data_IF_339093383297
#
_entry.id   IF_339093383297
#
_cell.length_a   1.000
_cell.length_b   1.000
_cell.length_c   1.000
_cell.angle_alpha   90.00
_cell.angle_beta   90.00
_cell.angle_gamma   90.00
#
_symmetry.space_group_name_H-M   'P 1'
#
loop_
_entity.id
_entity.type
_entity.pdbx_description
1 polymer ?
#
# COMPACT_ATOMS: atom_id res chain seq x y z
N UNK A 1 -19.41 2.79 28.54
CA UNK A 1 -19.22 4.21 28.73
C UNK A 1 -20.18 4.81 28.17
N UNK A 2 -21.17 5.93 28.32
CA UNK A 2 -21.99 6.76 27.73
C UNK A 2 -21.24 7.51 26.54
N UNK A 3 -21.78 7.51 25.40
CA UNK A 3 -21.52 8.24 24.55
C UNK A 3 -21.33 9.56 24.66
N UNK A 4 -20.52 10.24 24.11
CA UNK A 4 -20.24 11.77 24.54
C UNK A 4 -20.31 12.20 22.41
N UNK A 5 -21.33 13.70 22.25
CA UNK A 5 -21.74 13.72 20.90
C UNK A 5 -20.35 14.21 20.04
N UNK A 6 -19.30 14.72 20.44
CA UNK A 6 -18.24 15.18 20.08
C UNK A 6 -16.88 15.08 21.18
N UNK A 7 -15.74 14.98 20.82
CA UNK A 7 -14.79 14.81 21.59
C UNK A 7 -13.67 15.56 20.82
N UNK A 8 -12.87 16.83 21.77
CA UNK A 8 -11.72 17.52 21.15
C UNK A 8 -10.27 17.20 22.19
N UNK A 9 -9.54 16.51 21.28
CA UNK A 9 -8.31 16.45 22.14
C UNK A 9 -6.91 16.38 21.36
N UNK A 10 -6.35 17.45 22.50
CA UNK A 10 -5.46 17.92 21.43
C UNK A 10 -3.66 17.70 23.02
N UNK A 11 -3.21 17.21 22.35
CA UNK A 11 -2.05 16.63 23.57
C UNK A 11 -0.67 17.13 23.33
N UNK A 12 0.29 17.81 24.13
CA UNK A 12 1.68 18.57 23.63
C UNK A 12 2.07 17.97 24.90
N UNK A 13 3.73 17.77 24.67
CA UNK A 13 4.54 17.24 25.43
C UNK A 13 4.32 16.31 26.26
N UNK A 14 4.05 15.00 25.78
CA UNK A 14 3.52 13.68 26.59
C UNK A 14 4.57 13.01 26.56
N UNK A 15 4.94 12.83 27.81
CA UNK A 15 5.88 11.42 27.79
C UNK A 15 5.23 9.72 27.58
N UNK A 16 3.98 10.06 27.52
CA UNK A 16 3.13 8.50 27.57
C UNK A 16 1.93 8.67 27.45
N UNK A 17 1.08 8.23 26.69
CA UNK A 17 -0.42 8.52 26.48
C UNK A 17 -1.23 7.30 26.33
N UNK A 18 -2.52 7.42 27.54
CA UNK A 18 -3.23 6.27 27.01
C UNK A 18 -4.41 6.80 26.51
N UNK A 19 -5.25 6.51 25.50
CA UNK A 19 -6.89 6.97 25.44
C UNK A 19 -7.31 6.22 24.98
N UNK A 20 -8.86 6.01 25.37
CA UNK A 20 -9.71 4.90 25.10
C UNK A 20 -11.30 6.61 25.31
N UNK A 21 -11.73 6.36 23.54
CA UNK A 21 -12.84 7.18 23.88
C UNK A 21 -14.06 6.40 23.39
N UNK A 22 -14.96 6.73 23.73
CA UNK A 22 -16.28 6.58 22.51
C UNK A 22 -17.37 7.57 22.48
N UNK A 23 -17.30 8.49 21.22
CA UNK A 23 -18.20 9.31 21.12
C UNK A 23 -18.63 9.35 19.74
N UNK A 24 -19.37 10.13 19.45
CA UNK A 24 -20.42 10.31 17.79
C UNK A 24 -18.98 10.79 16.48
N UNK A 25 -18.78 11.81 17.10
CA UNK A 25 -17.26 12.24 16.28
C UNK A 25 -15.84 12.70 17.28
N UNK A 26 -14.51 12.27 17.07
CA UNK A 26 -13.26 12.24 17.45
C UNK A 26 -12.49 13.42 16.93
N UNK A 27 -12.41 14.02 17.03
CA UNK A 27 -10.95 14.98 16.51
C UNK A 27 -9.85 15.05 17.62
N UNK A 28 -8.99 14.55 17.12
CA UNK A 28 -7.66 14.10 18.25
C UNK A 28 -6.10 14.62 17.21
N UNK A 29 -5.49 15.86 17.47
CA UNK A 29 -4.47 16.01 17.64
C UNK A 29 -3.54 15.80 18.61
N UNK A 30 -1.90 15.31 18.28
CA UNK A 30 -1.13 14.81 18.84
C UNK A 30 0.38 15.64 18.29
N UNK A 31 0.72 16.32 19.56
CA UNK A 31 2.38 17.04 19.11
C UNK A 31 3.52 16.22 19.91
N UNK A 32 4.55 16.02 19.65
CA UNK A 32 5.56 16.05 20.37
C UNK A 32 6.09 15.38 21.35
N UNK A 33 5.68 13.54 21.34
CA UNK A 33 5.54 12.53 22.14
C UNK A 33 6.73 11.90 22.46
N UNK A 34 7.47 12.33 23.39
CA UNK A 34 9.02 11.86 23.73
C UNK A 34 8.69 10.57 23.52
N UNK A 35 7.99 9.35 23.90
CA UNK A 35 7.76 7.76 24.20
C UNK A 35 6.73 7.04 23.31
N UNK A 36 5.46 7.47 23.90
CA UNK A 36 4.57 6.42 23.30
C UNK A 36 3.28 6.78 23.46
N UNK A 37 2.54 6.45 22.78
CA UNK A 37 0.75 6.82 22.76
C UNK A 37 0.27 5.30 22.23
N UNK A 38 -1.11 4.97 23.43
CA UNK A 38 -1.67 4.00 22.92
C UNK A 38 -3.01 5.07 22.84
N UNK A 39 -3.46 4.59 21.79
CA UNK A 39 -5.25 5.23 21.14
C UNK A 39 -6.22 4.32 20.67
N UNK A 40 -7.25 3.95 21.70
CA UNK A 40 -8.73 3.54 20.93
C UNK A 40 -9.73 4.36 21.08
N UNK A 41 -9.78 4.33 19.69
CA UNK A 41 -11.30 5.12 19.94
C UNK A 41 -12.60 4.58 18.91
N UNK A 42 -13.79 4.17 19.12
CA UNK A 42 -14.88 3.73 18.35
C UNK A 42 -16.21 5.59 18.43
N UNK A 43 -16.14 5.80 17.26
CA UNK A 43 -16.38 6.87 16.45
C UNK A 43 -17.57 6.44 15.77
N UNK A 44 -18.43 7.57 15.00
CA UNK A 44 -18.95 7.40 13.72
C UNK A 44 -17.96 8.53 12.51
N UNK A 45 -17.38 9.32 13.08
CA UNK A 45 -16.11 10.13 12.31
C UNK A 45 -14.56 9.94 13.70
N UNK A 46 -13.41 9.52 12.79
CA UNK A 46 -12.20 9.97 13.09
C UNK A 46 -11.20 10.36 12.99
N UNK A 47 -10.99 11.77 13.08
CA UNK A 47 -9.50 12.37 12.50
C UNK A 47 -8.98 12.25 13.31
N UNK A 48 -7.39 12.04 12.82
CA UNK A 48 -6.42 11.99 14.01
C UNK A 48 -5.11 12.23 13.58
N UNK A 49 -4.64 13.08 13.81
CA UNK A 49 -3.25 13.69 13.28
C UNK A 49 -1.98 13.40 14.44
N UNK A 50 -1.11 12.73 13.90
CA UNK A 50 -0.26 12.37 15.00
C UNK A 50 1.41 13.11 14.20
N UNK A 51 2.46 13.94 15.00
CA UNK A 51 3.44 14.60 14.59
C UNK A 51 4.40 14.16 15.95
N UNK A 52 5.50 14.37 15.50
CA UNK A 52 6.78 13.92 16.01
C UNK A 52 6.80 13.20 17.10
N UNK A 53 6.58 11.57 17.00
CA UNK A 53 6.41 10.62 17.74
C UNK A 53 7.14 9.59 17.78
N UNK A 54 7.73 8.95 18.56
CA UNK A 54 8.99 7.88 18.94
C UNK A 54 8.24 6.81 18.48
N UNK A 55 6.67 6.49 19.13
CA UNK A 55 5.98 5.39 18.76
C UNK A 55 4.77 5.74 19.02
N UNK A 56 3.90 5.48 17.87
CA UNK A 56 2.63 5.65 17.84
C UNK A 56 2.08 4.25 17.70
N UNK A 57 0.74 3.85 19.01
CA UNK A 57 -0.41 3.06 18.43
C UNK A 57 -1.91 3.44 18.59
N UNK A 58 -2.55 3.43 17.45
CA UNK A 58 -3.88 4.38 17.14
C UNK A 58 -4.80 2.58 17.10
N UNK A 59 -5.89 2.74 17.23
CA UNK A 59 -7.12 1.52 16.82
C UNK A 59 -8.52 2.17 16.69
N UNK A 60 -8.72 2.47 15.33
CA UNK A 60 -9.80 3.38 15.13
C UNK A 60 -10.96 2.15 14.94
N UNK A 61 -12.13 2.48 15.42
CA UNK A 61 -13.38 1.79 14.71
C UNK A 61 -14.63 3.09 14.66
N UNK A 62 -14.62 3.20 13.33
CA UNK A 62 -15.72 4.06 12.80
C UNK A 62 -16.38 3.96 11.78
N UNK A 63 -16.90 4.77 11.51
CA UNK A 63 -17.72 4.84 9.97
C UNK A 63 -16.96 5.47 8.97
N UNK A 64 -15.82 6.75 9.11
CA UNK A 64 -15.31 6.90 8.41
C UNK A 64 -13.69 7.16 9.10
N UNK A 65 -12.71 6.92 8.65
CA UNK A 65 -11.79 7.26 9.66
C UNK A 65 -10.31 7.89 8.91
N UNK A 66 -10.06 8.65 9.37
CA UNK A 66 -9.18 9.74 8.65
C UNK A 66 -7.94 9.80 9.84
N UNK A 67 -6.47 9.58 9.01
CA UNK A 67 -5.01 9.46 9.61
C UNK A 67 -4.15 9.97 9.47
N UNK A 68 -3.63 11.40 9.68
CA UNK A 68 -2.61 11.51 8.93
C UNK A 68 -1.04 11.38 10.31
N UNK A 69 -0.15 10.94 9.95
CA UNK A 69 0.98 11.04 10.57
C UNK A 69 2.37 11.55 9.43
N UNK A 70 3.34 12.31 10.66
CA UNK A 70 4.52 12.65 10.13
C UNK A 70 5.43 12.89 10.95
N UNK A 71 6.81 12.23 10.95
CA UNK A 71 7.49 12.40 11.34
C UNK A 71 7.79 11.35 12.66
N UNK A 72 7.13 10.45 12.29
CA UNK A 72 7.16 8.94 13.43
C UNK A 72 8.35 8.00 13.26
N UNK A 73 8.87 7.52 13.95
CA UNK A 73 10.36 6.75 13.95
C UNK A 73 9.11 5.21 14.11
N UNK A 74 8.56 4.91 14.73
CA UNK A 74 7.70 3.85 14.27
C UNK A 74 6.00 3.94 14.95
N UNK A 75 5.21 3.51 13.70
CA UNK A 75 4.18 3.91 14.18
C UNK A 75 3.11 1.93 13.64
N UNK A 76 1.91 2.24 14.64
CA UNK A 76 0.89 1.13 13.70
C UNK A 76 -0.35 1.71 14.20
N UNK A 77 -0.77 1.48 12.84
CA UNK A 77 -2.35 1.98 13.05
C UNK A 77 -3.38 0.72 12.91
N UNK A 78 -4.62 0.85 12.88
CA UNK A 78 -5.21 -0.38 12.72
C UNK A 78 -6.31 0.51 12.69
N UNK A 79 -7.22 0.27 11.63
CA UNK A 79 -8.44 0.95 11.61
C UNK A 79 -10.10 0.31 11.00
N UNK A 80 -10.77 -0.18 11.46
CA UNK A 80 -12.31 -0.68 11.14
C UNK A 80 -13.26 0.29 10.81
N UNK A 81 -13.27 0.87 9.11
CA UNK A 81 -14.53 1.72 8.92
C UNK A 81 -15.05 1.66 7.74
N UNK A 82 -16.32 2.55 7.34
CA UNK A 82 -16.53 1.66 5.86
C UNK A 82 -15.82 2.68 4.65
N UNK A 83 -15.34 4.26 5.28
CA UNK A 83 -14.08 4.48 4.47
C UNK A 83 -13.22 4.80 5.47
N UNK A 84 -11.59 4.31 4.42
CA UNK A 84 -10.60 4.77 5.88
C UNK A 84 -9.37 5.63 4.84
N UNK A 85 -8.82 6.62 5.00
CA UNK A 85 -7.73 7.17 4.74
C UNK A 85 -7.22 7.39 5.81
N UNK A 86 -4.82 7.11 5.04
CA UNK A 86 -3.92 6.58 6.42
C UNK A 86 -3.08 7.55 4.92
N UNK A 87 -2.69 8.61 5.13
CA UNK A 87 -1.05 9.29 5.14
C UNK A 87 -0.25 9.16 6.19
N UNK A 88 0.83 9.13 5.42
CA UNK A 88 2.25 9.03 6.10
C UNK A 88 3.59 9.41 5.85
N UNK A 89 4.21 10.35 6.38
CA UNK A 89 5.23 10.99 5.76
C UNK A 89 6.39 11.11 6.81
N UNK A 90 7.66 10.90 6.33
CA UNK A 90 9.10 11.01 6.83
C UNK A 90 8.68 9.50 7.84
N UNK A 91 8.39 8.76 7.67
CA UNK A 91 8.30 7.32 8.58
C UNK A 91 9.33 6.05 8.56
N UNK A 92 10.07 6.31 9.62
CA UNK A 92 11.12 4.98 9.56
C UNK A 92 10.15 3.74 9.50
N UNK A 93 9.01 3.61 10.14
CA UNK A 93 8.82 1.81 10.30
C UNK A 93 7.29 2.32 10.05
N UNK A 94 6.28 1.85 9.04
CA UNK A 94 5.15 1.43 9.58
C UNK A 94 4.43 0.22 9.58
N UNK A 95 3.50 0.34 10.43
CA UNK A 95 2.61 -0.68 10.02
C UNK A 95 1.04 -0.53 10.23
N UNK A 96 0.60 -0.45 8.94
CA UNK A 96 -1.06 -0.49 8.97
C UNK A 96 -1.85 -1.65 8.63
N UNK A 97 -2.99 -1.25 9.05
CA UNK A 97 -3.86 -2.44 8.81
C UNK A 97 -5.29 -1.56 8.56
N UNK A 98 -5.97 -1.87 7.95
CA UNK A 98 -7.42 -1.73 7.46
C UNK A 98 -8.36 -2.54 6.98
N UNK A 99 -9.67 -2.93 7.57
CA UNK A 99 -10.79 -3.15 6.73
C UNK A 99 -11.66 -2.31 6.75
N UNK A 100 -12.35 -1.93 5.45
CA UNK A 100 -12.91 -1.08 5.07
C UNK A 100 -13.92 -1.44 3.42
N UNK A 101 -14.80 -0.77 3.34
CA UNK A 101 -15.50 -0.79 2.03
C UNK A 101 -14.64 0.03 0.96
N UNK A 102 -14.12 1.23 1.34
CA UNK A 102 -12.74 2.08 0.55
C UNK A 102 -11.98 1.61 1.51
N UNK A 103 -10.73 1.87 0.86
CA UNK A 103 -9.59 2.27 1.80
C UNK A 103 -7.98 2.89 0.46
N UNK A 104 -7.69 4.24 1.26
CA UNK A 104 -6.60 5.28 0.37
C UNK A 104 -5.68 5.00 1.41
N UNK A 105 -4.40 5.06 0.86
CA UNK A 105 -3.37 4.86 1.78
C UNK A 105 -2.25 5.36 1.03
N UNK A 106 -1.57 6.78 1.65
CA UNK A 106 -0.37 7.65 0.76
C UNK A 106 0.91 7.02 1.54
N UNK A 107 1.86 6.91 1.16
CA UNK A 107 3.38 6.96 1.96
C UNK A 107 3.91 7.58 1.72
N UNK A 108 4.88 8.79 2.15
CA UNK A 108 5.61 9.63 1.51
C UNK A 108 6.92 9.21 2.72
N UNK A 109 8.42 9.36 1.91
CA UNK A 109 9.64 9.02 2.46
C UNK A 109 9.89 7.74 3.52
N UNK A 110 9.37 6.80 3.31
CA UNK A 110 9.18 5.46 4.62
C UNK A 110 10.45 4.63 4.11
N UNK A 111 11.12 4.33 5.45
CA UNK A 111 12.30 3.29 5.54
C UNK A 111 11.54 2.14 4.99
N UNK A 112 10.92 1.81 5.93
CA UNK A 112 10.44 0.53 5.86
C UNK A 112 8.79 0.59 5.87
N UNK A 113 7.59 0.33 5.26
CA UNK A 113 6.23 -0.29 5.22
C UNK A 113 5.95 -1.30 5.29
N UNK A 114 4.59 -1.51 6.12
CA UNK A 114 3.90 -2.89 6.00
C UNK A 114 2.69 -2.64 6.32
N UNK A 115 1.50 -2.69 5.19
CA UNK A 115 0.59 -2.66 4.71
C UNK A 115 -0.40 -3.92 4.58
N UNK A 116 -1.64 -4.20 5.34
CA UNK A 116 -2.67 -4.86 5.39
C UNK A 116 -3.95 -4.14 5.03
N UNK A 117 -4.72 -4.62 3.45
CA UNK A 117 -5.82 -3.91 3.50
C UNK A 117 -7.38 -5.03 2.86
N UNK A 118 -7.80 -4.83 3.37
CA UNK A 118 -9.17 -5.40 2.95
C UNK A 118 -10.34 -4.67 2.54
N UNK A 119 -10.51 -4.50 1.39
CA UNK A 119 -11.66 -3.74 1.20
C UNK A 119 -12.63 -4.31 0.33
N UNK A 120 -13.46 -3.02 -0.51
CA UNK A 120 -14.08 -3.79 -2.05
C UNK A 120 -12.98 -2.63 -2.86
N UNK A 121 -12.45 -1.75 -2.32
CA UNK A 121 -11.52 -0.81 -3.16
C UNK A 121 -10.22 -0.46 -2.74
N UNK A 122 -8.98 -0.72 -2.83
CA UNK A 122 -8.47 0.31 -2.33
C UNK A 122 -7.03 0.40 -3.45
N UNK A 123 -6.73 1.89 -2.90
CA UNK A 123 -5.74 2.73 -4.15
C UNK A 123 -4.52 3.15 -2.53
N UNK A 124 -3.42 2.47 -3.16
CA UNK A 124 -2.25 3.00 -2.94
C UNK A 124 -1.62 3.51 -3.56
N UNK A 125 -0.93 4.63 -3.24
CA UNK A 125 0.17 5.39 -3.53
C UNK A 125 1.43 5.66 -2.35
N UNK A 126 3.00 5.35 -2.98
CA UNK A 126 4.14 5.19 -2.72
C UNK A 126 5.20 6.21 -3.36
N UNK A 127 5.16 7.05 -2.81
CA UNK A 127 6.67 7.87 -2.78
C UNK A 127 7.45 7.46 -2.09
N UNK A 128 8.87 7.44 -2.58
CA UNK A 128 10.46 7.31 -1.81
C UNK A 128 10.15 6.34 -0.84
N UNK A 129 10.29 4.82 -1.37
CA UNK A 129 10.10 3.97 -0.08
C UNK A 129 11.23 2.94 -0.33
N UNK A 130 11.96 2.73 0.83
CA UNK A 130 13.38 1.55 0.81
C UNK A 130 12.84 0.13 0.85
N UNK A 131 11.46 -0.12 1.28
CA UNK A 131 10.91 -1.60 1.92
C UNK A 131 9.74 -1.33 1.24
N UNK A 132 9.08 -1.79 1.07
CA UNK A 132 7.48 -1.77 0.78
C UNK A 132 7.18 -3.39 0.68
N UNK A 133 6.08 -3.70 1.86
CA UNK A 133 5.50 -5.24 1.97
C UNK A 133 4.18 -4.89 2.31
N UNK A 134 2.99 -4.75 0.65
CA UNK A 134 2.06 -4.70 0.43
C UNK A 134 0.94 -5.98 0.74
N UNK A 135 -0.14 -6.23 1.15
CA UNK A 135 -1.08 -6.94 1.21
C UNK A 135 -2.57 -6.47 0.91
N UNK A 136 -3.09 -6.85 -0.17
CA UNK A 136 -4.12 -6.48 -0.66
C UNK A 136 -5.29 -7.72 -0.67
N UNK A 137 -6.55 -7.01 -0.37
CA UNK A 137 -7.42 -8.53 -0.72
C UNK A 137 -8.98 -7.44 -1.20
N UNK A 138 -9.21 -7.23 -2.10
CA UNK A 138 -10.18 -6.36 -2.77
C UNK A 138 -10.86 -6.78 -3.54
N UNK A 139 -12.07 -6.04 -4.40
CA UNK A 139 -12.89 -6.43 -5.78
C UNK A 139 -11.87 -5.68 -6.79
N UNK A 140 -11.36 -4.41 -6.09
CA UNK A 140 -10.31 -3.38 -7.37
C UNK A 140 -8.88 -3.30 -6.16
N UNK A 141 -8.12 -3.14 -6.66
CA UNK A 141 -6.56 -2.66 -6.32
C UNK A 141 -6.29 -1.61 -7.37
N UNK A 142 -5.49 -0.48 -6.96
CA UNK A 142 -4.98 0.32 -7.94
C UNK A 142 -3.55 0.61 -6.71
N UNK A 143 -2.03 0.36 -7.62
CA UNK A 143 -1.20 0.65 -6.84
C UNK A 143 -0.38 1.54 -7.69
N UNK A 144 -0.17 2.82 -7.36
CA UNK A 144 1.13 3.98 -7.95
C UNK A 144 2.18 3.88 -7.23
N UNK A 145 3.72 3.40 -7.62
CA UNK A 145 4.57 3.52 -7.11
C UNK A 145 6.26 4.38 -7.40
N UNK A 146 6.80 5.61 -7.32
CA UNK A 146 7.29 6.34 -7.75
C UNK A 146 8.47 6.05 -7.67
N UNK A 147 8.94 5.54 -6.20
CA UNK A 147 10.66 5.46 -6.00
C UNK A 147 10.68 4.18 -5.00
N UNK A 148 11.19 3.15 -5.60
CA UNK A 148 11.37 1.67 -4.46
C UNK A 148 12.10 1.38 -4.64
N UNK A 149 12.92 0.80 -3.35
CA UNK A 149 14.23 -0.11 -3.55
C UNK A 149 13.99 -1.65 -3.75
N UNK A 150 12.96 -1.98 -2.57
CA UNK A 150 12.56 -3.22 -2.43
C UNK A 150 11.06 -3.22 -2.33
N UNK A 151 9.95 -3.73 -2.96
CA UNK A 151 8.28 -3.93 -3.29
C UNK A 151 8.14 -5.32 -2.89
N UNK A 152 6.95 -5.58 -2.22
CA UNK A 152 6.62 -6.90 -2.13
C UNK A 152 5.27 -6.73 -2.58
N UNK A 153 4.40 -6.96 -2.88
CA UNK A 153 3.49 -7.06 -3.25
C UNK A 153 2.56 -8.63 -3.38
N UNK A 154 1.64 -8.71 -2.88
CA UNK A 154 0.25 -9.95 -2.64
C UNK A 154 -1.01 -9.75 -3.06
N UNK A 155 -1.31 -8.78 -4.23
CA UNK A 155 -2.77 -8.83 -4.33
C UNK A 155 -3.73 -9.83 -4.63
N UNK A 156 -5.63 -10.36 -4.19
CA UNK A 156 -6.52 -10.95 -4.47
C UNK A 156 -7.37 -10.21 -4.93
N UNK A 157 -7.61 -9.90 -5.73
CA UNK A 157 -9.05 -9.20 -6.42
C UNK A 157 -9.60 -9.38 -7.34
N UNK A 158 -10.51 -8.83 -7.81
CA UNK A 158 -10.68 -9.06 -9.67
C UNK A 158 -10.08 -8.07 -10.51
N UNK A 159 -9.91 -7.01 -10.10
CA UNK A 159 -8.90 -6.03 -10.91
C UNK A 159 -8.16 -5.84 -9.93
N UNK A 160 -6.45 -5.45 -10.62
CA UNK A 160 -5.39 -5.04 -10.17
C UNK A 160 -4.48 -3.90 -11.26
N UNK A 161 -4.15 -3.08 -10.56
CA UNK A 161 -3.96 -2.04 -11.74
C UNK A 161 -2.79 -1.48 -10.89
N UNK A 162 -1.30 -1.76 -11.40
CA UNK A 162 -0.36 -1.59 -10.92
C UNK A 162 0.72 -0.48 -11.74
N UNK A 163 1.16 0.97 -11.82
CA UNK A 163 1.93 1.50 -11.82
C UNK A 163 3.35 1.51 -11.03
N UNK A 164 4.39 2.00 -12.09
CA UNK A 164 6.14 1.87 -10.88
C UNK A 164 7.38 2.38 -12.18
N UNK A 165 7.16 3.49 -11.84
CA UNK A 165 8.31 4.54 -12.38
C UNK A 165 9.85 3.82 -12.15
N UNK A 166 10.33 4.24 -11.15
CA UNK A 166 11.56 3.54 -10.59
C UNK A 166 11.33 2.30 -9.40
N UNK A 167 11.89 0.94 -10.06
CA UNK A 167 12.26 -0.25 -9.37
C UNK A 167 13.49 -0.99 -9.62
N UNK A 168 14.22 -1.01 -7.97
CA UNK A 168 15.48 -1.92 -8.14
C UNK A 168 15.31 -3.46 -7.83
N UNK A 169 14.16 -3.62 -7.02
CA UNK A 169 13.63 -5.40 -7.09
C UNK A 169 12.01 -5.16 -6.56
N UNK A 170 11.00 -5.58 -7.59
CA UNK A 170 10.29 -6.15 -6.97
C UNK A 170 9.79 -7.08 -7.00
N UNK A 171 8.86 -7.48 -6.03
CA UNK A 171 8.40 -9.21 -5.97
C UNK A 171 6.89 -9.35 -6.27
N UNK A 172 6.20 -9.25 -7.03
CA UNK A 172 4.70 -9.21 -6.94
C UNK A 172 4.15 -10.43 -7.62
N UNK A 173 3.38 -10.79 -6.75
CA UNK A 173 1.97 -12.21 -6.88
C UNK A 173 0.57 -12.09 -6.56
N UNK A 174 -0.25 -11.49 -7.98
CA UNK A 174 -1.18 -11.06 -8.06
C UNK A 174 -2.31 -12.39 -8.48
N UNK A 175 -3.45 -12.54 -7.68
CA UNK A 175 -4.47 -13.58 -8.20
C UNK A 175 -5.68 -12.85 -8.47
N UNK A 176 -5.99 -12.74 -9.90
CA UNK A 176 -7.08 -11.81 -10.43
C UNK A 176 -8.54 -12.05 -11.17
N UNK A 177 -9.14 -11.63 -12.14
CA UNK A 177 -9.44 -11.96 -13.23
C UNK A 177 -8.90 -10.90 -14.31
N UNK A 178 -8.44 -9.45 -14.02
CA UNK A 178 -7.78 -8.73 -14.70
C UNK A 178 -6.12 -8.08 -13.80
N UNK A 179 -5.42 -8.40 -14.44
CA UNK A 179 -4.46 -7.72 -13.97
C UNK A 179 -3.54 -6.83 -15.04
N UNK A 180 -3.13 -5.36 -15.27
CA UNK A 180 -2.45 -4.76 -15.52
C UNK A 180 -1.28 -3.85 -14.92
N UNK A 181 -0.02 -4.28 -15.70
CA UNK A 181 1.00 -3.79 -14.93
C UNK A 181 2.19 -2.52 -15.78
N UNK A 182 1.83 -1.96 -15.71
CA UNK A 182 3.06 -0.66 -16.05
C UNK A 182 4.39 -0.30 -15.48
N UNK A 183 5.71 -0.72 -15.91
CA UNK A 183 6.86 -0.25 -15.24
C UNK A 183 7.87 0.12 -16.40
N UNK A 184 8.12 1.92 -15.62
CA UNK A 184 8.81 2.42 -16.63
C UNK A 184 11.01 1.42 -16.41
N UNK A 185 11.29 2.43 -15.36
CA UNK A 185 12.81 1.24 -14.89
C UNK A 185 12.22 0.45 -13.80
N UNK A 186 12.91 -1.00 -14.14
CA UNK A 186 13.08 -2.08 -13.71
C UNK A 186 14.44 -2.68 -13.81
N UNK A 187 15.49 -3.01 -12.60
CA UNK A 187 16.83 -3.26 -12.47
C UNK A 187 16.35 -4.95 -12.25
N UNK A 188 14.93 -5.54 -11.27
CA UNK A 188 15.05 -6.59 -10.96
C UNK A 188 13.58 -6.65 -10.90
N UNK A 189 12.79 -7.46 -11.62
CA UNK A 189 11.44 -7.62 -11.53
C UNK A 189 11.05 -9.17 -11.60
N UNK A 190 10.74 -9.92 -10.16
CA UNK A 190 9.70 -11.32 -10.27
C UNK A 190 8.18 -10.96 -10.42
N UNK A 191 7.60 -11.45 -11.04
CA UNK A 191 5.94 -11.21 -10.97
C UNK A 191 5.22 -12.70 -11.29
N UNK A 192 4.46 -12.89 -10.47
CA UNK A 192 3.55 -14.59 -10.62
C UNK A 192 2.35 -13.92 -10.49
N UNK A 193 1.48 -13.93 -11.84
CA UNK A 193 0.09 -13.99 -12.04
C UNK A 193 -0.50 -14.79 -12.13
N UNK A 194 -2.17 -14.72 -11.74
CA UNK A 194 -2.85 -15.66 -12.07
C UNK A 194 -4.27 -15.19 -11.94
N UNK A 195 -4.91 -15.15 -13.36
CA UNK A 195 -5.29 -14.37 -14.11
C UNK A 195 -6.61 -14.80 -15.00
N UNK A 196 -7.67 -14.19 -15.46
CA UNK A 196 -8.00 -14.65 -16.79
C UNK A 196 -7.42 -13.23 -18.01
N UNK A 197 -7.12 -12.63 -17.94
CA UNK A 197 -6.32 -11.51 -18.45
C UNK A 197 -4.91 -11.01 -18.03
N UNK A 198 -4.10 -10.89 -18.26
CA UNK A 198 -2.86 -10.04 -17.91
C UNK A 198 -2.39 -9.46 -18.89
N UNK A 199 -2.08 -8.24 -18.46
CA UNK A 199 -1.58 -7.05 -19.28
C UNK A 199 -0.27 -6.85 -18.59
N UNK A 200 1.29 -6.41 -19.53
CA UNK A 200 2.27 -6.35 -19.13
C UNK A 200 3.08 -5.50 -20.02
N UNK A 201 2.91 -3.88 -19.55
CA UNK A 201 4.25 -2.85 -20.16
C UNK A 201 5.39 -2.80 -19.77
N UNK A 202 6.31 -2.68 -20.01
CA UNK A 202 7.38 -2.48 -19.17
C UNK A 202 8.76 -1.16 -20.47
N UNK A 203 9.30 -0.35 -19.95
CA UNK A 203 10.45 0.20 -20.82
C UNK A 203 11.44 -0.25 -20.59
N UNK A 204 11.99 -0.15 -19.50
CA UNK A 204 14.06 -0.45 -19.17
C UNK A 204 13.99 -1.36 -18.16
N UNK A 205 13.97 -2.36 -18.98
CA UNK A 205 13.97 -4.00 -17.98
C UNK A 205 15.38 -4.55 -18.42
N UNK A 206 16.66 -4.39 -16.90
CA UNK A 206 17.68 -5.15 -16.59
C UNK A 206 17.79 -6.46 -16.22
N UNK A 207 16.36 -7.22 -15.72
CA UNK A 207 16.05 -8.05 -15.59
C UNK A 207 14.80 -8.50 -15.22
N UNK A 208 14.25 -9.66 -15.93
CA UNK A 208 12.23 -10.09 -15.95
C UNK A 208 12.36 -11.52 -15.72
N UNK A 209 11.69 -11.57 -14.89
CA UNK A 209 10.79 -13.37 -14.39
C UNK A 209 9.58 -12.87 -14.31
N UNK A 210 8.87 -13.30 -15.44
CA UNK A 210 7.14 -13.39 -15.64
C UNK A 210 6.86 -14.88 -15.61
N UNK A 211 6.01 -15.17 -14.38
CA UNK A 211 5.32 -16.62 -14.26
C UNK A 211 3.48 -16.39 -14.82
N UNK A 212 2.56 -16.38 -15.66
CA UNK A 212 1.57 -16.23 -16.05
C UNK A 212 0.98 -17.37 -16.26
N UNK A 213 -0.23 -17.64 -15.35
CA UNK A 213 -1.06 -18.59 -15.85
C UNK A 213 -2.36 -17.81 -16.10
N UNK A 214 -3.07 -17.76 -17.55
CA UNK A 214 -3.96 -16.86 -17.76
C UNK A 214 -4.79 -17.58 -18.65
N UNK A 215 -5.88 -17.39 -19.32
CA UNK A 215 -6.54 -17.02 -20.37
C UNK A 215 -5.79 -16.26 -21.81
N UNK A 216 -5.33 -15.35 -21.68
CA UNK A 216 -5.01 -14.30 -22.50
C UNK A 216 -3.49 -13.77 -21.35
N UNK A 217 -2.61 -13.43 -22.31
CA UNK A 217 -1.78 -12.74 -21.59
C UNK A 217 -0.91 -11.81 -22.77
N UNK A 218 -1.02 -10.40 -22.83
CA UNK A 218 -0.26 -9.79 -23.20
C UNK A 218 0.91 -8.93 -22.55
N UNK A 219 1.84 -9.14 -23.53
CA UNK A 219 3.40 -8.52 -23.16
C UNK A 219 3.80 -7.20 -23.93
N UNK A 220 4.05 -5.90 -23.67
CA UNK A 220 4.68 -5.40 -24.59
C UNK A 220 5.97 -4.99 -23.53
N UNK A 221 7.35 -4.75 -24.41
CA UNK A 221 8.55 -3.95 -23.31
C UNK A 221 9.40 -3.59 -24.28
N UNK A 222 10.25 -2.67 -24.14
CA UNK A 222 11.21 -1.89 -24.45
C UNK A 222 12.46 -2.25 -23.85
N UNK A 223 13.52 -2.18 -24.16
CA UNK A 223 15.23 -2.34 -23.77
C UNK A 223 15.47 -3.32 -23.09
N UNK A 224 15.20 -4.57 -23.15
CA UNK A 224 15.27 -5.45 -22.23
C UNK A 224 16.72 -6.02 -22.50
N UNK A 225 17.47 -6.14 -21.64
CA UNK A 225 18.70 -6.77 -21.19
C UNK A 225 18.47 -8.13 -20.76
N UNK A 226 17.39 -9.13 -19.82
CA UNK A 226 17.31 -10.29 -20.06
C UNK A 226 16.21 -10.72 -19.51
N UNK A 227 15.13 -11.40 -20.52
CA UNK A 227 13.75 -11.74 -19.83
C UNK A 227 13.72 -13.12 -19.92
N UNK A 228 12.71 -14.09 -18.85
CA UNK A 228 12.25 -15.34 -18.56
C UNK A 228 10.94 -15.52 -18.84
N UNK A 229 10.38 -15.73 -19.66
CA UNK A 229 8.71 -15.51 -19.27
C UNK A 229 8.47 -17.56 -19.47
N UNK A 230 7.32 -17.59 -18.23
CA UNK A 230 6.64 -18.54 -18.73
C UNK A 230 5.32 -18.74 -18.48
N UNK A 231 4.10 -18.79 -19.47
CA UNK A 231 2.89 -18.18 -19.52
C UNK A 231 2.25 -20.20 -19.59
N UNK A 232 0.99 -19.86 -19.29
CA UNK A 232 0.48 -21.34 -19.55
C UNK A 232 -1.13 -20.54 -19.58
N UNK A 233 -1.23 -20.36 -21.19
CA UNK A 233 -2.47 -19.20 -21.60
C UNK A 233 -2.96 -19.67 -22.89
N UNK A 234 -4.16 -19.67 -23.11
CA UNK A 234 -4.46 -20.55 -24.38
C UNK A 234 -4.37 -19.21 -25.82
N UNK A 235 -4.07 -17.79 -25.47
CA UNK A 235 -3.16 -17.01 -26.00
C UNK A 235 -2.20 -16.12 -25.36
N UNK A 236 -1.29 -15.93 -26.42
CA UNK A 236 0.01 -15.12 -25.53
C UNK A 236 0.05 -14.00 -27.17
N UNK A 237 0.45 -13.05 -26.84
CA UNK A 237 0.89 -11.64 -27.30
C UNK A 237 2.58 -11.36 -26.54
N UNK A 238 3.17 -11.50 -27.85
CA UNK A 238 4.26 -10.82 -27.23
C UNK A 238 5.17 -10.34 -27.73
N UNK A 239 4.78 -8.43 -27.92
CA UNK A 239 5.98 -7.66 -28.46
C UNK A 239 7.11 -7.31 -27.65
N UNK A 240 8.19 -6.75 -28.47
CA UNK A 240 9.95 -6.50 -27.62
C UNK A 240 10.91 -5.87 -28.74
N UNK A 241 10.66 -4.65 -28.28
CA UNK A 241 12.10 -4.09 -29.27
C UNK A 241 13.45 -4.07 -27.86
N UNK A 242 14.81 -4.20 -29.09
CA UNK A 242 15.60 -3.98 -28.21
C UNK A 242 16.53 -5.21 -27.34
N UNK A 243 15.81 -6.21 -27.65
CA UNK A 243 16.26 -7.47 -26.68
C UNK A 243 17.82 -7.95 -26.41
N UNK A 244 19.04 -8.02 -25.94
CA UNK A 244 20.10 -8.07 -25.84
C UNK A 244 19.81 -10.00 -25.57
N UNK A 245 18.98 -10.28 -24.92
CA UNK A 245 18.69 -11.88 -24.23
C UNK A 245 17.94 -12.44 -24.11
N UNK A 246 16.84 -13.42 -24.00
CA UNK A 246 15.36 -13.84 -24.30
C UNK A 246 15.74 -15.26 -23.79
N UNK A 247 14.57 -16.08 -23.06
CA UNK A 247 15.03 -17.77 -22.55
C UNK A 247 13.51 -17.90 -22.08
#
# INVERSE_FOLDING_TARGET
>A
MPIVNSVDIETNDVIRSLSMLNANSADIETIEVVKSIFSRFNANSADIETVEVIKSFSRSNANSSDMETTDVIMQFLKSNANSVDMETTDVIRSFLRSNASSSDMENNDVIRSFSRLNANSADIETVEVIKSFLRSNANSVDIETDAVIRSFLRSNANSVDIETNDVIRSFSRLNANSADIETVEVIKSFSRSNANSVDIETDDVIRSFLRSNANSVDIETDDVIRSFLRSNANSVDIETDDVIRSF
#
